data_IF_196407563730
#
_entry.id   IF_196407563730
#
_cell.length_a   1.000
_cell.length_b   1.000
_cell.length_c   1.000
_cell.angle_alpha   90.00
_cell.angle_beta   90.00
_cell.angle_gamma   90.00
#
_symmetry.space_group_name_H-M   'P 1'
#
loop_
_entity.id
_entity.type
_entity.pdbx_description
1 polymer ?
#
# COMPACT_ATOMS: atom_id res chain seq x y z
N UNK A 1 17.58 -11.25 -5.72
CA UNK A 1 16.59 -9.92 -5.20
C UNK A 1 16.07 -9.29 -6.01
N UNK A 2 14.39 -8.55 -5.74
CA UNK A 2 14.01 -7.62 -6.84
C UNK A 2 14.26 -6.57 -7.17
N UNK A 3 15.56 -5.95 -8.45
CA UNK A 3 15.87 -4.78 -8.66
C UNK A 3 15.45 -3.49 -8.09
N UNK A 4 13.87 -3.20 -7.87
CA UNK A 4 13.53 -2.06 -7.79
C UNK A 4 13.92 -2.14 -5.90
N UNK A 5 14.31 -3.28 -5.01
CA UNK A 5 14.40 -3.27 -3.86
C UNK A 5 15.72 -2.42 -3.52
N UNK A 6 16.70 -2.82 -4.98
CA UNK A 6 17.99 -2.23 -4.28
C UNK A 6 17.67 -0.75 -3.93
N UNK A 7 16.95 -0.42 -5.00
CA UNK A 7 16.52 1.80 -4.93
C UNK A 7 16.52 2.18 -3.63
N UNK A 8 15.72 1.10 -3.08
CA UNK A 8 15.99 1.20 -1.42
C UNK A 8 16.57 1.31 -0.37
N UNK A 9 18.08 0.76 -0.83
CA UNK A 9 19.72 0.55 0.17
C UNK A 9 20.16 2.30 0.28
N UNK A 10 19.88 2.95 -0.38
CA UNK A 10 20.22 4.19 -0.07
C UNK A 10 19.37 5.20 1.68
N UNK A 11 18.29 4.41 1.44
CA UNK A 11 17.34 4.80 2.45
C UNK A 11 18.02 4.32 3.86
N UNK A 12 18.52 2.78 4.25
CA UNK A 12 19.18 2.49 5.03
C UNK A 12 19.85 2.98 6.25
N UNK A 13 20.41 3.94 6.31
CA UNK A 13 20.78 5.10 7.42
C UNK A 13 19.65 5.57 7.88
N UNK A 14 18.07 6.28 7.20
CA UNK A 14 17.51 6.72 8.11
C UNK A 14 16.54 5.78 8.93
N UNK A 15 16.52 4.17 8.07
CA UNK A 15 15.75 2.91 9.23
C UNK A 15 16.84 2.70 9.92
N UNK A 16 17.72 2.85 9.91
CA UNK A 16 19.10 2.79 11.21
C UNK A 16 18.19 3.89 12.44
N UNK A 17 18.27 4.90 11.94
CA UNK A 17 17.64 6.38 12.75
C UNK A 17 16.42 5.84 13.25
N UNK A 18 15.52 5.51 12.98
CA UNK A 18 14.00 4.82 13.27
C UNK A 18 14.30 3.68 14.17
N UNK A 19 15.18 2.50 13.43
CA UNK A 19 15.94 1.20 15.05
C UNK A 19 16.74 2.09 16.48
N UNK A 20 17.27 2.86 16.10
CA UNK A 20 17.64 3.47 17.22
C UNK A 20 16.68 4.43 17.95
N UNK A 21 15.64 5.10 17.44
CA UNK A 21 14.64 5.49 18.09
C UNK A 21 13.24 4.89 19.31
N UNK A 22 13.43 3.70 18.17
CA UNK A 22 12.37 2.31 18.85
C UNK A 22 13.18 1.66 20.51
N UNK A 23 14.82 1.59 19.84
CA UNK A 23 15.66 0.89 20.48
C UNK A 23 16.05 1.98 22.13
N UNK A 24 16.48 3.12 22.08
CA UNK A 24 17.11 4.42 22.62
C UNK A 24 16.04 5.15 23.06
N UNK A 25 14.66 5.03 22.34
CA UNK A 25 13.77 6.82 23.22
C UNK A 25 12.58 6.29 23.23
N UNK A 26 12.36 5.39 22.50
CA UNK A 26 11.04 4.45 23.54
C UNK A 26 11.64 3.17 23.66
N UNK A 27 12.51 3.15 23.68
CA UNK A 27 13.02 1.55 24.85
C UNK A 27 12.20 0.22 24.92
N UNK A 28 11.46 0.31 23.34
CA UNK A 28 10.09 -0.88 23.12
C UNK A 28 11.08 -2.08 21.79
N UNK A 29 10.98 -2.59 22.62
CA UNK A 29 12.29 -4.26 22.04
C UNK A 29 11.24 -4.71 21.20
N UNK A 30 10.26 -5.01 21.37
CA UNK A 30 9.07 -5.49 20.39
C UNK A 30 8.42 -4.92 18.97
N UNK A 31 8.54 -3.46 19.45
CA UNK A 31 7.96 -2.85 17.96
C UNK A 31 9.65 -2.63 17.48
N UNK A 32 10.61 -2.52 18.08
CA UNK A 32 11.66 -2.32 17.01
C UNK A 32 12.16 -3.74 16.60
N UNK A 33 11.68 -5.07 17.08
CA UNK A 33 12.05 -6.35 16.80
C UNK A 33 10.84 -6.51 14.81
N UNK A 34 9.39 -6.15 15.21
CA UNK A 34 8.11 -5.88 14.11
C UNK A 34 8.98 -5.02 13.42
N UNK A 35 9.93 -3.84 13.44
CA UNK A 35 10.08 -2.81 12.18
C UNK A 35 11.23 -2.82 11.51
N UNK A 36 12.29 -3.65 12.36
CA UNK A 36 13.51 -4.79 11.68
C UNK A 36 12.69 -5.66 10.46
N UNK A 37 12.06 -6.79 11.26
CA UNK A 37 11.20 -7.64 10.49
C UNK A 37 10.84 -7.38 9.23
N UNK A 38 9.84 -6.14 9.30
CA UNK A 38 9.09 -5.55 8.42
C UNK A 38 9.73 -4.83 6.86
N UNK A 39 11.16 -4.12 7.28
CA UNK A 39 12.44 -3.60 7.41
C UNK A 39 12.83 -4.78 5.98
N UNK A 40 13.32 -5.80 6.67
CA UNK A 40 13.68 -6.68 5.77
C UNK A 40 12.99 -7.55 4.91
N UNK A 41 11.81 -8.03 5.51
CA UNK A 41 10.74 -9.43 4.85
C UNK A 41 9.65 -8.85 4.19
N UNK A 42 8.94 -7.97 4.77
CA UNK A 42 7.58 -7.18 4.24
C UNK A 42 7.84 -6.20 2.70
N UNK A 43 7.10 -6.98 1.74
CA UNK A 43 7.26 -5.87 0.70
C UNK A 43 6.62 -4.20 0.28
N UNK A 44 5.87 -3.78 0.92
CA UNK A 44 5.23 -2.83 1.48
C UNK A 44 5.79 -2.03 1.97
N UNK A 45 6.88 -2.21 3.40
CA UNK A 45 7.82 -1.97 4.42
C UNK A 45 8.87 -2.15 3.99
N UNK A 46 9.68 -2.53 3.10
CA UNK A 46 11.14 -3.26 2.99
C UNK A 46 11.52 -3.82 1.69
N UNK A 47 12.34 -4.87 2.23
CA UNK A 47 13.49 -5.33 1.19
C UNK A 47 12.97 -6.72 0.69
N UNK A 48 11.51 -7.26 1.09
CA UNK A 48 11.10 -8.62 0.79
C UNK A 48 12.26 -9.70 0.63
N UNK A 49 13.47 -9.58 1.19
CA UNK A 49 14.46 -10.86 1.13
C UNK A 49 14.09 -12.27 1.30
N UNK A 50 13.02 -12.80 1.22
CA UNK A 50 12.53 -13.83 0.86
C UNK A 50 11.97 -14.11 -0.15
N UNK A 51 11.46 -13.16 -0.87
CA UNK A 51 10.63 -13.10 -2.24
C UNK A 51 11.31 -14.23 -3.08
N UNK A 52 12.66 -14.04 -3.37
CA UNK A 52 13.39 -14.77 -4.18
C UNK A 52 13.04 -16.47 -3.89
N UNK A 53 13.59 -16.92 -2.74
CA UNK A 53 13.17 -18.10 -2.54
C UNK A 53 11.47 -18.58 -2.21
N UNK A 54 10.82 -17.83 -1.98
CA UNK A 54 9.22 -18.12 -2.40
C UNK A 54 9.13 -18.21 -3.34
N UNK A 55 9.60 -17.43 -4.52
CA UNK A 55 9.28 -17.23 -5.94
C UNK A 55 9.44 -18.76 -6.29
N UNK A 56 10.75 -18.84 -5.99
CA UNK A 56 11.38 -20.52 -6.30
C UNK A 56 10.34 -21.84 -6.12
N UNK A 57 10.14 -21.48 -4.77
CA UNK A 57 9.68 -22.86 -3.63
C UNK A 57 8.25 -22.00 -2.90
N UNK A 58 7.74 -22.06 -3.51
CA UNK A 58 6.24 -21.08 -2.88
C UNK A 58 5.65 -22.03 -1.42
N UNK A 59 6.32 -23.29 -1.39
CA UNK A 59 5.63 -23.93 -0.29
C UNK A 59 6.28 -23.74 0.82
N UNK A 60 7.91 -23.24 1.08
CA UNK A 60 8.39 -22.68 1.56
C UNK A 60 7.69 -21.79 2.84
N UNK A 61 6.66 -20.64 2.21
CA UNK A 61 5.82 -19.93 2.62
C UNK A 61 5.43 -20.13 3.93
N UNK A 62 6.12 -20.20 5.07
CA UNK A 62 4.74 -20.50 6.49
C UNK A 62 3.57 -19.81 6.11
N UNK A 63 2.94 -19.64 7.47
CA UNK A 63 1.38 -19.04 7.97
C UNK A 63 2.06 -17.85 7.81
N UNK A 64 0.69 -16.79 7.12
CA UNK A 64 1.09 -15.14 6.94
C UNK A 64 1.58 -14.46 8.28
N UNK A 65 2.97 -13.78 8.44
CA UNK A 65 3.28 -12.68 9.17
C UNK A 65 2.81 -11.51 8.70
N UNK A 66 2.06 -11.23 7.38
CA UNK A 66 1.88 -9.94 6.79
C UNK A 66 0.56 -9.90 6.52
N UNK A 67 -0.44 -8.97 6.75
CA UNK A 67 -1.71 -9.04 5.83
C UNK A 67 -1.94 -7.44 5.57
N UNK A 68 -3.22 -7.29 4.83
CA UNK A 68 -3.70 -5.68 4.63
C UNK A 68 -4.92 -5.95 4.92
N UNK A 69 -5.70 -5.27 5.39
CA UNK A 69 -7.28 -4.61 5.76
C UNK A 69 -7.85 -3.34 5.37
N UNK A 70 -8.98 -3.70 4.68
CA UNK A 70 -9.77 -2.79 4.83
C UNK A 70 -10.43 -2.69 5.80
N UNK A 71 -10.59 -1.30 6.16
CA UNK A 71 -10.96 -0.95 7.64
C UNK A 71 -12.50 -0.24 7.36
N UNK A 72 -13.06 0.44 6.31
CA UNK A 72 -13.71 1.07 5.75
C UNK A 72 -13.98 0.98 4.65
N UNK A 73 -15.73 0.99 3.14
CA UNK A 73 -15.74 1.35 2.39
C UNK A 73 -16.30 3.08 2.12
N UNK A 74 -16.66 3.65 3.36
CA UNK A 74 -17.06 4.51 3.20
C UNK A 74 -15.79 5.61 2.63
N UNK A 75 -15.97 6.44 1.79
CA UNK A 75 -15.06 7.28 1.30
C UNK A 75 -15.75 8.59 1.30
N UNK A 76 -15.69 9.92 1.24
CA UNK A 76 -16.17 11.11 1.22
C UNK A 76 -16.16 12.01 0.07
N UNK A 77 -15.23 11.30 -0.61
CA UNK A 77 -14.59 11.27 -1.58
C UNK A 77 -15.58 10.80 -3.09
N UNK A 78 -15.08 11.49 -4.28
CA UNK A 78 -15.46 10.33 -5.24
C UNK A 78 -14.71 11.22 -6.71
N UNK A 79 -13.18 10.39 -6.61
CA UNK A 79 -11.81 10.58 -7.50
C UNK A 79 -12.61 9.46 -8.30
N UNK A 80 -11.88 10.38 -9.35
CA UNK A 80 -12.23 10.10 -11.11
C UNK A 80 -11.60 8.35 -11.84
N UNK A 81 -10.84 7.70 -10.82
CA UNK A 81 -9.58 7.10 -10.42
C UNK A 81 -10.16 5.95 -10.35
N UNK A 82 -11.00 5.81 -9.10
CA UNK A 82 -11.55 5.01 -7.80
C UNK A 82 -12.73 4.21 -8.05
N UNK A 83 -12.59 3.25 -7.99
CA UNK A 83 -13.65 1.89 -8.37
C UNK A 83 -14.94 2.36 -6.90
N UNK A 84 -14.34 3.12 -5.76
CA UNK A 84 -15.33 3.45 -5.10
C UNK A 84 -16.51 4.57 -5.76
N UNK A 85 -15.96 5.20 -6.72
CA UNK A 85 -17.09 5.89 -7.21
C UNK A 85 -18.08 5.46 -8.36
N UNK A 86 -17.97 4.03 -8.67
CA UNK A 86 -18.73 3.66 -9.79
C UNK A 86 -18.99 2.15 -9.12
N UNK A 87 -18.99 1.65 -8.01
CA UNK A 87 -19.38 0.42 -7.48
C UNK A 87 -20.68 1.03 -6.99
N UNK A 88 -21.79 -0.42 -6.80
CA UNK A 88 -22.89 -0.03 -6.04
C UNK A 88 -23.05 -0.97 -4.97
N UNK A 89 -21.74 -0.87 -4.37
CA UNK A 89 -21.88 -1.82 -3.06
C UNK A 89 -22.32 -0.63 -1.95
N UNK A 90 -22.73 -1.00 -0.73
CA UNK A 90 -23.37 -0.75 0.23
C UNK A 90 -22.51 -0.39 1.60
N UNK A 91 -22.10 1.08 1.33
CA UNK A 91 -20.90 1.31 2.30
C UNK A 91 -21.03 0.69 3.31
N UNK A 92 -19.58 0.07 4.54
CA UNK A 92 -19.85 -0.29 5.67
C UNK A 92 -18.21 -0.34 6.33
N UNK A 93 -18.48 0.16 7.66
CA UNK A 93 -16.88 0.14 8.76
C UNK A 93 -16.80 -1.20 9.09
N UNK A 94 -15.60 -1.27 9.66
CA UNK A 94 -15.36 -2.77 9.72
C UNK A 94 -15.28 -2.10 11.50
N UNK A 95 -15.41 -2.90 12.33
CA UNK A 95 -16.01 -2.82 14.03
C UNK A 95 -14.60 -2.85 14.78
N UNK A 96 -14.56 -2.35 15.33
CA UNK A 96 -13.12 -2.71 16.47
C UNK A 96 -13.44 -4.55 16.86
N UNK A 97 -14.32 -4.90 16.97
CA UNK A 97 -14.73 -6.54 17.41
C UNK A 97 -14.23 -7.35 16.39
N UNK A 98 -14.74 -6.60 14.91
CA UNK A 98 -14.47 -7.44 14.06
C UNK A 98 -13.41 -7.41 13.67
N UNK A 99 -12.48 -6.22 13.51
CA UNK A 99 -10.92 -6.09 13.13
C UNK A 99 -10.33 -6.93 14.22
N UNK A 100 -10.27 -6.96 15.46
CA UNK A 100 -9.89 -7.83 16.59
C UNK A 100 -10.30 -9.64 16.09
N UNK A 101 -11.26 -9.81 15.76
CA UNK A 101 -11.42 -11.25 15.37
C UNK A 101 -10.40 -11.66 13.64
N UNK A 102 -9.88 -10.89 13.10
CA UNK A 102 -9.35 -10.64 11.96
C UNK A 102 -8.29 -10.99 12.35
N UNK A 103 -7.68 -10.08 12.75
CA UNK A 103 -6.08 -9.68 13.47
C UNK A 103 -5.56 -11.19 14.52
N UNK A 104 -6.53 -11.76 15.25
CA UNK A 104 -6.72 -12.57 16.31
C UNK A 104 -6.34 -13.98 16.09
N UNK A 105 -6.83 -14.46 14.37
CA UNK A 105 -5.80 -15.43 13.89
C UNK A 105 -4.89 -15.21 13.17
N UNK A 106 -4.13 -14.49 13.00
CA UNK A 106 -2.58 -14.35 12.84
C UNK A 106 -1.83 -13.94 13.97
N UNK A 107 -1.75 -15.14 14.95
CA UNK A 107 -0.90 -14.71 15.91
C UNK A 107 0.33 -14.39 16.38
N UNK A 108 1.03 -14.49 14.69
CA UNK A 108 2.52 -14.15 14.89
C UNK A 108 2.89 -12.98 13.63
N UNK A 109 1.59 -12.24 13.65
CA UNK A 109 1.70 -11.01 12.48
C UNK A 109 2.45 -9.90 13.46
N UNK A 110 3.26 -9.48 11.93
CA UNK A 110 4.44 -8.68 12.60
C UNK A 110 4.23 -7.41 11.50
N UNK A 111 3.37 -7.07 10.48
CA UNK A 111 3.16 -6.47 9.39
C UNK A 111 1.55 -6.05 9.46
N UNK A 112 0.91 -4.91 9.36
CA UNK A 112 -0.50 -4.91 8.92
C UNK A 112 -0.22 -3.65 7.95
N UNK A 113 -0.97 -3.77 6.99
CA UNK A 113 -1.44 -2.51 6.13
C UNK A 113 -2.77 -2.15 6.50
N UNK A 114 -3.25 -1.04 6.99
CA UNK A 114 -4.63 -0.48 7.33
C UNK A 114 -4.81 0.15 6.32
N UNK A 115 -5.18 -0.76 4.64
CA UNK A 115 -5.82 0.46 3.74
C UNK A 115 -6.65 -0.32 2.80
N UNK A 116 -7.14 0.29 1.90
CA UNK A 116 -8.52 -0.11 1.03
C UNK A 116 -9.50 1.12 0.06
N UNK A 117 -10.32 0.56 0.07
CA UNK A 117 -11.25 1.05 -0.89
C UNK A 117 -11.81 2.20 -0.15
N UNK A 118 -11.28 3.07 0.66
CA UNK A 118 -12.24 3.88 1.74
C UNK A 118 -11.46 4.73 1.89
N UNK A 119 -12.26 6.04 3.02
CA UNK A 119 -11.66 7.14 3.69
C UNK A 119 -11.33 6.83 5.35
N UNK A 120 -9.88 5.76 5.75
CA UNK A 120 -9.99 5.08 7.00
C UNK A 120 -10.40 6.13 8.45
N UNK A 121 -10.13 7.59 8.54
CA UNK A 121 -10.77 8.29 9.46
C UNK A 121 -11.85 8.45 9.42
N UNK A 122 -13.01 7.83 8.32
CA UNK A 122 -14.22 8.01 8.62
C UNK A 122 -14.71 6.55 9.48
N UNK A 123 -13.80 5.73 10.16
CA UNK A 123 -14.50 4.83 10.81
C UNK A 123 -14.25 5.06 12.23
N UNK A 124 -15.47 5.82 13.19
CA UNK A 124 -15.03 5.79 14.73
C UNK A 124 -14.13 4.88 15.28
N UNK A 125 -14.11 3.65 14.67
CA UNK A 125 -13.53 2.48 15.42
C UNK A 125 -11.76 2.39 15.39
N UNK A 126 -11.23 3.75 14.04
CA UNK A 126 -10.23 3.27 13.10
C UNK A 126 -8.85 3.57 14.25
N UNK A 127 -9.04 4.71 15.01
CA UNK A 127 -7.79 4.67 16.07
C UNK A 127 -7.63 3.80 17.01
N UNK A 128 -8.65 3.39 17.36
CA UNK A 128 -8.95 2.44 18.24
C UNK A 128 -7.75 1.06 17.46
N UNK A 129 -8.29 0.80 16.50
CA UNK A 129 -7.51 -0.32 15.76
C UNK A 129 -5.66 0.02 15.57
N UNK A 130 -5.73 1.02 15.47
CA UNK A 130 -4.40 1.44 15.02
C UNK A 130 -3.23 1.55 16.52
N UNK A 131 -4.26 1.33 17.77
CA UNK A 131 -3.68 1.46 19.16
C UNK A 131 -3.56 0.11 19.30
N UNK A 132 -4.53 -0.58 19.35
CA UNK A 132 -4.87 -1.82 19.84
C UNK A 132 -3.49 -2.66 19.00
N UNK A 133 -2.82 -2.37 17.38
CA UNK A 133 -1.94 -2.96 16.58
C UNK A 133 -0.60 -2.34 17.63
N UNK A 134 -0.76 -1.24 17.83
CA UNK A 134 0.23 -0.40 18.37
C UNK A 134 0.91 -1.10 19.37
N UNK A 135 0.12 -1.22 20.58
CA UNK A 135 0.31 -1.41 22.26
C UNK A 135 0.42 -2.97 22.39
N UNK A 136 -0.77 -3.63 21.97
CA UNK A 136 -0.79 -4.75 22.05
C UNK A 136 0.01 -5.92 21.09
N UNK A 137 -0.62 -5.73 20.08
CA UNK A 137 0.30 -6.53 19.01
C UNK A 137 1.36 -6.24 18.50
N UNK A 138 2.01 -5.27 18.94
CA UNK A 138 3.40 -4.85 18.61
C UNK A 138 3.56 -4.84 17.64
N UNK A 139 3.02 -4.90 16.11
CA UNK A 139 3.19 -4.96 15.06
C UNK A 139 3.50 -3.60 14.23
N UNK A 140 4.27 -3.82 12.72
CA UNK A 140 4.43 -2.78 12.34
C UNK A 140 3.25 -1.78 11.40
N UNK A 141 2.76 -1.06 11.78
CA UNK A 141 1.57 -0.35 11.27
C UNK A 141 2.14 0.33 10.00
N UNK A 142 1.34 -0.13 8.72
CA UNK A 142 1.24 1.02 7.85
C UNK A 142 -0.06 1.48 7.36
N UNK A 143 -0.49 2.80 6.88
CA UNK A 143 -1.88 2.76 6.38
C UNK A 143 -1.88 3.89 4.98
N UNK A 144 -2.67 4.10 4.55
CA UNK A 144 -2.78 5.08 2.36
C UNK A 144 -3.96 5.98 2.94
N UNK A 145 -3.54 7.01 3.07
CA UNK A 145 -4.47 8.47 3.33
C UNK A 145 -4.33 9.29 2.42
N UNK A 146 -5.77 10.04 2.52
CA UNK A 146 -5.37 11.10 1.56
C UNK A 146 -5.06 12.48 2.21
N UNK A 147 -5.05 12.34 2.86
CA UNK A 147 -4.28 13.91 4.34
C UNK A 147 -5.60 14.80 4.40
N UNK A 148 -6.70 14.49 3.78
CA UNK A 148 -7.73 15.61 4.13
C UNK A 148 -8.50 15.64 4.98
N UNK A 149 -8.56 14.96 6.22
CA UNK A 149 -9.29 14.13 7.39
C UNK A 149 -8.11 14.56 8.50
N UNK A 150 -6.67 14.27 8.08
CA UNK A 150 -5.63 13.79 8.42
C UNK A 150 -5.54 14.75 9.42
N UNK A 151 -5.78 15.51 10.32
CA UNK A 151 -5.51 17.04 11.07
C UNK A 151 -4.41 16.89 12.09
N UNK A 152 -3.31 17.81 12.74
CA UNK A 152 -2.32 18.26 13.36
C UNK A 152 -3.03 17.35 14.46
N UNK A 153 -4.53 17.45 15.14
CA UNK A 153 -4.89 16.26 16.78
C UNK A 153 -4.50 14.66 16.11
N UNK A 154 -5.23 14.35 14.98
CA UNK A 154 -4.99 12.81 14.28
C UNK A 154 -2.86 12.49 13.87
N UNK A 155 -2.19 13.75 13.51
CA UNK A 155 -0.90 13.45 13.07
C UNK A 155 -0.35 13.45 14.39
N UNK A 156 -0.50 14.01 15.60
CA UNK A 156 -0.03 13.81 16.88
C UNK A 156 -0.13 12.71 17.24
N UNK A 157 -1.06 12.32 17.64
CA UNK A 157 -1.44 10.66 17.95
C UNK A 157 -0.87 9.96 17.27
N UNK A 158 -0.85 9.90 15.88
CA UNK A 158 0.07 8.96 14.88
C UNK A 158 1.65 8.86 15.39
N UNK A 159 1.96 9.93 15.49
CA UNK A 159 3.29 10.03 15.74
C UNK A 159 3.52 9.36 17.12
N UNK A 160 2.79 9.82 18.59
CA UNK A 160 2.96 9.45 19.61
C UNK A 160 2.63 8.06 19.64
N UNK A 161 1.67 7.44 19.03
CA UNK A 161 1.67 5.99 19.01
C UNK A 161 2.76 4.95 18.53
N UNK A 162 3.69 5.85 17.72
CA UNK A 162 4.31 5.08 16.93
C UNK A 162 4.06 4.37 15.68
N UNK A 163 3.00 5.27 14.71
CA UNK A 163 2.58 4.68 13.72
C UNK A 163 3.94 4.37 12.61
N UNK A 164 4.28 3.05 12.42
CA UNK A 164 5.21 3.37 11.46
C UNK A 164 5.73 3.70 10.21
N UNK A 165 4.65 3.43 9.12
CA UNK A 165 4.80 4.58 7.71
C UNK A 165 3.35 4.90 7.67
N UNK A 166 3.18 6.46 6.67
CA UNK A 166 2.08 6.55 6.40
C UNK A 166 2.28 6.77 4.83
N UNK A 167 1.65 6.05 4.07
CA UNK A 167 1.61 6.52 2.73
C UNK A 167 0.48 7.77 2.39
N UNK A 168 0.89 8.99 1.36
CA UNK A 168 0.43 9.63 1.11
C UNK A 168 -0.39 9.49 0.05
N UNK A 169 -1.21 10.01 -0.32
CA UNK A 169 -2.30 9.52 -1.79
C UNK A 169 -2.03 10.95 -2.47
N UNK A 170 -1.45 11.25 -2.97
CA UNK A 170 -1.20 12.64 -3.89
C UNK A 170 -0.83 12.24 -5.00
N UNK A 171 -2.06 12.26 -6.31
CA UNK A 171 -1.38 12.08 -7.27
C UNK A 171 -1.25 13.74 -8.32
N UNK A 172 -1.32 14.84 -7.88
CA UNK A 172 -1.48 15.77 -8.97
C UNK A 172 -0.54 16.56 -8.07
N UNK A 173 0.50 17.44 -8.54
CA UNK A 173 1.32 18.63 -8.47
C UNK A 173 0.25 20.16 -8.45
N UNK A 174 -0.39 20.13 -8.93
CA UNK A 174 -1.29 21.23 -9.09
C UNK A 174 -2.70 21.36 -8.68
N UNK A 175 -3.12 22.20 -7.87
CA UNK A 175 -4.28 22.64 -7.31
C UNK A 175 -5.40 22.21 -8.16
N UNK A 176 -5.18 22.72 -9.23
CA UNK A 176 -6.46 22.68 -10.18
C UNK A 176 -6.91 21.44 -11.24
N UNK A 177 -5.59 20.79 -11.07
CA UNK A 177 -5.45 19.20 -11.90
C UNK A 177 -6.32 18.41 -10.46
N UNK A 178 -5.36 18.32 -9.17
CA UNK A 178 -5.74 17.93 -8.18
C UNK A 178 -7.64 17.94 -8.06
N UNK A 179 -7.74 18.92 -7.51
CA UNK A 179 -9.16 19.34 -7.21
C UNK A 179 -10.73 18.48 -8.37
N UNK A 180 -10.24 18.69 -9.46
CA UNK A 180 -10.72 18.60 -10.36
C UNK A 180 -10.70 16.73 -10.59
N UNK A 181 -9.87 16.38 -10.13
CA UNK A 181 -9.41 14.54 -9.71
C UNK A 181 -9.76 14.04 -9.45
N UNK A 182 -9.58 14.43 -7.71
CA UNK A 182 -9.97 14.25 -6.64
C UNK A 182 -11.27 14.99 -5.84
N UNK A 183 -12.80 14.92 -6.48
CA UNK A 183 -13.92 15.69 -6.54
C UNK A 183 -14.26 15.05 -4.59
N UNK A 184 -14.47 16.44 -4.32
CA UNK A 184 -14.93 16.49 -2.44
C UNK A 184 -13.40 16.62 -2.03
N UNK A 185 -12.20 16.55 -2.45
CA UNK A 185 -11.10 16.95 -1.29
C UNK A 185 -10.98 18.61 -2.01
N UNK A 186 -9.57 19.12 -1.29
CA UNK A 186 -8.96 20.42 -1.17
C UNK A 186 -7.44 20.40 -1.58
N UNK A 187 -6.49 20.63 -2.24
CA UNK A 187 -5.74 20.48 -2.50
C UNK A 187 -4.34 21.49 -1.20
N UNK A 188 -5.11 22.45 -0.93
CA UNK A 188 -4.19 22.92 -0.59
C UNK A 188 -4.47 22.65 1.46
N UNK A 189 -5.61 22.15 1.80
CA UNK A 189 -5.86 21.89 3.19
C UNK A 189 -4.82 20.41 2.86
N UNK A 190 -4.78 19.67 2.18
CA UNK A 190 -4.17 18.17 1.98
C UNK A 190 -2.50 18.68 2.35
N UNK A 191 -2.08 19.86 1.71
CA UNK A 191 -0.66 19.95 1.54
C UNK A 191 -0.65 20.58 3.11
N UNK A 192 -1.59 21.62 3.45
CA UNK A 192 -1.15 22.15 5.17
C UNK A 192 -1.25 21.36 5.94
N UNK A 193 -2.43 20.02 5.92
CA UNK A 193 -1.85 18.34 6.91
C UNK A 193 -1.01 17.93 6.53
N UNK A 194 0.21 17.69 5.79
CA UNK A 194 1.02 16.98 5.08
C UNK A 194 2.12 17.71 6.18
N UNK A 195 2.10 19.13 6.03
CA UNK A 195 3.16 20.52 6.47
C UNK A 195 3.19 20.34 8.17
N UNK A 196 2.07 20.15 8.59
CA UNK A 196 1.34 19.84 9.75
C UNK A 196 2.17 18.83 10.68
N UNK A 197 1.88 17.67 10.11
CA UNK A 197 2.49 16.44 10.36
C UNK A 197 4.21 16.65 10.41
N UNK A 198 4.61 17.22 9.48
CA UNK A 198 6.19 16.93 9.36
C UNK A 198 6.76 18.25 10.32
N UNK A 199 6.14 19.39 10.41
CA UNK A 199 6.11 20.41 11.54
C UNK A 199 6.26 19.68 13.24
N UNK A 200 4.67 18.88 13.09
CA UNK A 200 4.92 17.69 14.70
C UNK A 200 5.84 16.43 14.83
N UNK A 201 6.36 16.06 13.81
CA UNK A 201 7.49 15.24 13.65
C UNK A 201 8.94 15.89 14.27
N UNK A 202 8.96 17.43 13.99
CA UNK A 202 10.45 17.63 14.17
C UNK A 202 10.31 18.40 15.63
N UNK A 203 8.87 18.69 16.20
CA UNK A 203 9.44 19.32 17.21
C UNK A 203 9.43 18.00 18.03
N UNK A 204 8.37 17.24 17.72
CA UNK A 204 8.87 16.35 18.71
C UNK A 204 9.66 15.09 18.89
N UNK A 205 10.95 15.48 17.60
CA UNK A 205 11.57 14.89 17.19
C UNK A 205 11.86 13.36 17.02
N UNK A 206 10.53 13.04 16.49
CA UNK A 206 10.22 11.58 16.12
C UNK A 206 10.35 11.39 14.80
N UNK A 207 11.42 10.25 13.95
CA UNK A 207 11.69 10.22 12.84
C UNK A 207 10.45 9.00 11.69
N UNK A 208 9.51 8.55 13.05
CA UNK A 208 8.21 8.00 12.71
C UNK A 208 6.93 8.83 12.97
N UNK A 209 5.73 8.72 12.00
CA UNK A 209 6.08 7.39 10.86
C UNK A 209 6.76 8.16 9.62
N UNK A 210 7.38 7.04 8.73
CA UNK A 210 7.64 7.51 7.53
C UNK A 210 6.62 7.90 6.91
N UNK A 211 6.99 8.89 5.71
CA UNK A 211 6.10 9.85 4.89
C UNK A 211 6.74 9.12 3.41
N UNK A 212 5.98 8.52 2.63
CA UNK A 212 5.82 7.55 1.36
C UNK A 212 5.29 8.26 0.63
N UNK A 213 4.98 9.00 -0.66
CA UNK A 213 4.24 9.34 -1.46
C UNK A 213 4.06 8.66 -2.60
N UNK A 214 2.72 8.14 -2.54
CA UNK A 214 2.31 7.43 -3.85
C UNK A 214 1.34 7.87 -4.52
N UNK A 215 2.26 8.01 -5.87
CA UNK A 215 1.89 8.50 -7.24
C UNK A 215 1.22 7.60 -8.29
N UNK A 216 -0.58 7.67 -8.53
CA UNK A 216 -0.66 6.92 -9.54
C UNK A 216 -0.79 7.66 -10.69
N UNK A 217 0.19 6.99 -11.68
CA UNK A 217 0.31 7.71 -12.90
C UNK A 217 -0.97 7.56 -14.02
N UNK A 218 -1.53 8.70 -14.39
CA UNK A 218 -2.68 8.78 -15.66
C UNK A 218 -2.44 9.59 -16.42
N UNK A 219 -3.58 10.12 -17.68
CA UNK A 219 -3.37 10.76 -18.45
C UNK A 219 -3.57 12.32 -17.85
N UNK A 220 -4.41 12.44 -17.13
CA UNK A 220 -3.87 14.00 -16.42
C UNK A 220 -2.53 14.01 -15.86
N UNK A 221 -2.21 13.45 -14.76
CA UNK A 221 -0.96 13.54 -13.93
C UNK A 221 0.86 13.87 -14.74
N UNK A 222 0.39 12.79 -15.63
CA UNK A 222 2.01 11.93 -16.12
C UNK A 222 3.00 13.15 -16.44
N UNK A 223 2.56 14.31 -16.78
CA UNK A 223 3.52 15.12 -17.05
C UNK A 223 3.89 16.36 -15.72
N UNK A 224 2.82 16.02 -14.59
CA UNK A 224 3.78 16.74 -13.80
C UNK A 224 4.30 15.84 -12.76
N UNK A 225 5.15 14.69 -13.00
CA UNK A 225 5.87 13.85 -12.18
C UNK A 225 7.05 14.81 -11.51
N UNK A 226 7.59 15.62 -12.72
CA UNK A 226 8.74 16.74 -12.02
C UNK A 226 8.27 17.27 -11.33
N UNK A 227 7.15 18.45 -11.32
CA UNK A 227 6.79 19.22 -10.43
C UNK A 227 6.26 18.62 -9.17
N UNK A 228 5.62 17.17 -9.31
CA UNK A 228 5.45 16.50 -8.16
C UNK A 228 6.75 15.69 -6.99
N UNK A 229 8.20 15.71 -8.18
CA UNK A 229 9.47 15.74 -6.97
C UNK A 229 9.75 16.90 -6.40
N UNK A 230 9.54 18.00 -7.22
CA UNK A 230 9.62 18.85 -6.38
C UNK A 230 9.31 19.52 -4.93
N UNK A 231 7.49 19.22 -4.72
CA UNK A 231 7.04 19.27 -3.73
C UNK A 231 7.71 18.33 -2.35
N UNK A 232 7.61 17.41 -3.04
CA UNK A 232 8.48 15.80 -1.97
C UNK A 232 9.67 16.29 -1.78
N UNK A 233 10.53 17.13 -2.90
CA UNK A 233 12.16 17.54 -2.12
C UNK A 233 11.87 18.69 -1.32
N UNK A 234 11.08 19.56 -1.40
CA UNK A 234 10.67 20.48 -0.19
C UNK A 234 9.90 20.03 1.56
N UNK A 235 9.53 18.60 0.81
CA UNK A 235 9.33 17.97 2.49
C UNK A 235 10.13 17.20 2.66
N UNK A 236 11.04 16.63 2.01
CA UNK A 236 12.15 16.07 2.24
C UNK A 236 13.52 16.79 3.32
N UNK A 237 13.65 18.03 2.47
CA UNK A 237 14.51 19.40 2.80
C UNK A 237 14.13 19.53 4.34
N UNK A 238 12.72 19.72 4.57
CA UNK A 238 11.85 20.39 6.06
C UNK A 238 12.32 19.68 7.05
N UNK A 239 12.05 17.80 7.00
CA UNK A 239 12.27 16.96 7.93
C UNK A 239 13.43 17.05 7.80
N UNK A 240 14.70 17.35 7.25
CA UNK A 240 16.19 16.89 7.85
C UNK A 240 16.13 15.91 9.40
N UNK A 241 16.54 14.70 7.96
CA UNK A 241 16.80 13.52 8.88
C UNK A 241 15.88 13.15 9.93
N UNK A 242 14.65 13.84 10.59
CA UNK A 242 13.62 12.73 10.80
C UNK A 242 13.03 11.88 10.27
N UNK A 243 12.74 11.76 8.57
CA UNK A 243 12.42 11.07 7.94
C UNK A 243 12.67 11.52 6.65
N UNK A 244 12.96 10.32 5.34
CA UNK A 244 13.96 9.99 4.12
C UNK A 244 11.79 10.35 3.50
N UNK A 245 11.42 10.95 2.70
CA UNK A 245 10.53 10.75 1.80
C UNK A 245 10.88 10.14 0.39
N UNK A 246 10.35 9.20 0.14
CA UNK A 246 10.06 8.41 -0.89
C UNK A 246 8.86 8.31 -2.44
N UNK A 247 9.34 8.68 -3.09
CA UNK A 247 8.08 8.53 -4.11
C UNK A 247 8.28 6.99 -4.54
N UNK A 248 6.80 6.32 -4.60
CA UNK A 248 5.85 5.48 -5.41
C UNK A 248 5.89 5.49 -6.21
N UNK A 249 5.92 5.10 -7.34
CA UNK A 249 5.33 5.66 -8.79
C UNK A 249 4.56 4.04 -9.41
N UNK A 250 3.18 4.68 -9.27
CA UNK A 250 2.38 3.21 -9.71
C UNK A 250 1.87 3.47 -11.14
N UNK A 251 1.64 2.43 -12.29
CA UNK A 251 0.08 2.97 -13.12
C UNK A 251 -1.03 2.88 -12.40
N UNK A 252 -1.87 3.33 -12.96
CA UNK A 252 -3.27 3.28 -12.36
C UNK A 252 -3.71 1.95 -12.94
N UNK A 253 -4.64 1.61 -11.52
CA UNK A 253 -5.06 -0.09 -11.81
C UNK A 253 -6.73 0.26 -12.35
N UNK A 254 -6.59 0.08 -14.07
CA UNK A 254 -8.02 0.70 -14.36
C UNK A 254 -8.73 -0.11 -14.58
N UNK A 255 -10.06 0.43 -14.73
CA UNK A 255 -11.11 -0.38 -15.01
C UNK A 255 -12.00 -0.08 -16.12
N UNK A 256 -13.04 -0.94 -16.38
CA UNK A 256 -13.89 -0.65 -17.67
C UNK A 256 -14.16 1.21 -17.69
N UNK A 257 -14.64 1.74 -16.74
CA UNK A 257 -15.07 3.12 -16.29
C UNK A 257 -14.10 3.89 -16.35
N UNK A 258 -13.06 4.04 -16.24
CA UNK A 258 -11.32 4.30 -16.35
C UNK A 258 -10.77 4.39 -17.26
N UNK A 259 -10.95 3.29 -17.64
CA UNK A 259 -9.80 2.63 -19.12
C UNK A 259 -9.21 3.78 -19.90
N UNK A 260 -9.92 4.88 -20.32
CA UNK A 260 -9.32 6.08 -21.21
C UNK A 260 -8.27 7.04 -20.74
N UNK A 261 -8.78 6.86 -19.12
CA UNK A 261 -7.48 7.84 -18.45
C UNK A 261 -6.42 6.95 -18.20
N UNK A 262 -6.16 5.70 -18.55
CA UNK A 262 -5.08 4.91 -18.36
C UNK A 262 -4.02 5.33 -19.48
N UNK A 263 -2.44 5.64 -18.42
CA UNK A 263 -1.34 5.89 -19.53
C UNK A 263 -0.21 4.68 -18.54
N UNK A 264 0.85 4.58 -19.67
CA UNK A 264 2.02 4.19 -19.27
C UNK A 264 2.74 5.17 -19.82
N UNK A 265 3.98 5.50 -18.76
CA UNK A 265 4.54 6.28 -19.72
C UNK A 265 5.32 5.86 -20.21
N UNK A 266 6.46 6.43 -21.22
CA UNK A 266 7.44 6.28 -21.64
C UNK A 266 8.75 5.81 -20.90
N UNK A 267 9.71 4.95 -21.83
CA UNK A 267 10.93 4.78 -21.32
C UNK A 267 12.02 5.55 -21.12
N UNK A 268 11.87 6.09 -21.88
CA UNK A 268 12.24 8.09 -22.15
C UNK A 268 11.61 8.61 -20.79
N UNK A 269 10.76 9.10 -20.84
CA UNK A 269 10.18 9.61 -20.01
C UNK A 269 10.67 9.44 -18.52
N UNK A 270 10.00 8.25 -18.27
CA UNK A 270 10.47 6.80 -16.65
C UNK A 270 12.53 7.32 -16.75
N UNK A 271 13.15 7.38 -17.39
CA UNK A 271 14.44 7.81 -17.17
C UNK A 271 14.82 9.25 -17.11
N UNK A 272 14.49 10.14 -17.82
CA UNK A 272 14.01 11.42 -17.53
C UNK A 272 13.77 11.96 -16.33
N UNK A 273 12.69 11.40 -15.72
CA UNK A 273 11.66 11.57 -14.20
C UNK A 273 12.88 10.68 -12.81
N UNK A 274 13.72 9.72 -12.76
CA UNK A 274 14.32 9.27 -12.48
C UNK A 274 15.97 9.95 -12.09
N UNK A 275 16.19 10.72 -13.47
CA UNK A 275 17.19 11.23 -13.47
C UNK A 275 17.18 12.53 -12.76
N UNK A 276 16.56 13.24 -12.44
CA UNK A 276 15.22 14.63 -12.08
C UNK A 276 14.97 14.08 -10.25
N UNK A 277 14.73 13.22 -9.98
CA UNK A 277 15.22 12.47 -8.77
C UNK A 277 16.41 12.46 -8.00
N UNK A 278 17.24 12.44 -8.41
CA UNK A 278 18.61 11.77 -8.27
C UNK A 278 19.14 13.14 -8.39
N UNK A 279 18.67 14.62 -9.22
CA UNK A 279 19.56 15.48 -9.04
C UNK A 279 18.66 16.50 -8.03
N UNK A 280 17.64 15.78 -7.16
CA UNK A 280 16.91 16.87 -6.08
C UNK A 280 17.36 16.32 -5.19
N UNK A 281 18.01 15.04 -5.46
CA UNK A 281 18.06 14.04 -3.83
C UNK A 281 17.02 13.22 -3.19
N UNK A 282 16.14 13.29 -3.96
CA UNK A 282 14.17 12.49 -3.63
C UNK A 282 14.56 11.07 -4.05
N UNK A 283 14.33 10.16 -3.19
CA UNK A 283 14.32 8.64 -3.18
C UNK A 283 12.77 8.28 -3.74
N UNK A 284 12.81 7.41 -4.90
CA UNK A 284 11.92 6.80 -5.33
C UNK A 284 11.93 5.25 -5.92
N UNK A 285 10.50 4.88 -5.86
CA UNK A 285 10.94 3.13 -6.47
C UNK A 285 9.31 3.88 -7.53
N UNK A 286 9.82 2.47 -9.04
CA UNK A 286 9.00 2.26 -9.92
C UNK A 286 8.37 0.95 -9.59
N UNK A 287 6.74 0.74 -9.14
CA UNK A 287 5.88 -0.18 -8.77
C UNK A 287 6.17 -1.49 -9.72
N UNK A 288 5.78 -2.81 -9.83
CA UNK A 288 5.85 -3.82 -10.37
C UNK A 288 4.80 -3.83 -11.90
N UNK A 289 3.77 -3.07 -11.16
CA UNK A 289 2.71 -2.80 -12.47
C UNK A 289 3.45 -1.80 -13.69
N UNK A 290 4.44 -1.56 -13.00
CA UNK A 290 5.02 -0.25 -14.22
C UNK A 290 5.84 -1.07 -15.39
N UNK A 291 6.68 -1.89 -14.76
CA UNK A 291 7.52 -2.60 -15.23
C UNK A 291 6.87 -3.72 -16.20
N UNK A 292 6.08 -4.20 -15.41
CA UNK A 292 5.54 -5.93 -16.02
C UNK A 292 6.10 -6.85 -16.29
N UNK A 293 7.77 -6.69 -15.87
CA UNK A 293 8.53 -7.66 -16.34
C UNK A 293 8.65 -9.57 -15.68
N UNK A 294 7.62 -9.73 -15.11
CA UNK A 294 7.25 -11.11 -14.63
C UNK A 294 6.06 -11.61 -15.00
N UNK A 295 6.14 -13.46 -14.89
CA UNK A 295 4.69 -13.88 -15.62
C UNK A 295 4.34 -14.41 -14.28
N UNK A 296 3.15 -14.66 -13.76
CA UNK A 296 2.30 -15.12 -13.25
C UNK A 296 2.89 -16.07 -11.89
N UNK A 297 3.74 -16.90 -12.48
CA UNK A 297 4.55 -17.74 -11.73
C UNK A 297 5.20 -17.69 -10.61
N UNK A 298 5.51 -16.17 -10.98
CA UNK A 298 6.45 -15.41 -10.04
C UNK A 298 5.85 -14.85 -8.70
N UNK A 299 4.44 -14.99 -9.08
CA UNK A 299 3.51 -14.15 -8.32
C UNK A 299 4.13 -14.58 -6.47
N UNK A 300 4.40 -13.44 -5.47
CA UNK A 300 4.56 -13.77 -4.31
C UNK A 300 3.17 -13.03 -3.68
N UNK A 301 2.40 -12.32 -4.06
CA UNK A 301 1.58 -11.22 -3.51
C UNK A 301 0.55 -12.13 -2.57
N UNK A 302 0.28 -13.37 -2.81
CA UNK A 302 -0.20 -14.19 -1.76
C UNK A 302 0.27 -14.20 -0.64
N UNK A 303 1.23 -14.08 -0.07
CA UNK A 303 2.27 -13.91 1.31
C UNK A 303 1.72 -12.83 2.41
N UNK A 304 0.60 -12.23 1.78
CA UNK A 304 0.42 -11.15 2.07
C UNK A 304 -1.42 -10.72 1.81
N UNK A 305 -2.51 -11.62 2.46
CA UNK A 305 -3.45 -11.76 1.94
C UNK A 305 -4.16 -10.51 2.18
N UNK A 306 -5.25 -9.84 1.33
CA UNK A 306 -6.16 -8.49 1.77
C UNK A 306 -7.54 -8.93 2.72
N UNK A 307 -7.88 -8.42 3.88
CA UNK A 307 -9.15 -8.87 3.58
C UNK A 307 -9.95 -7.68 4.14
N UNK A 308 -10.73 -7.73 3.24
CA UNK A 308 -12.31 -6.83 2.56
C UNK A 308 -12.67 -6.62 4.14
N UNK A 309 -13.58 -5.20 3.82
CA UNK A 309 -14.47 -5.03 5.03
C UNK A 309 -15.38 -5.70 5.73
N UNK A 310 -15.90 -6.33 4.72
CA UNK A 310 -16.49 -7.58 5.04
C UNK A 310 -16.61 -8.77 5.57
N UNK A 311 -14.71 -9.34 5.51
CA UNK A 311 -14.60 -10.07 6.29
C UNK A 311 -13.74 -11.22 5.26
N UNK A 312 -14.46 -10.89 4.25
CA UNK A 312 -13.59 -11.94 3.01
C UNK A 312 -12.04 -11.60 2.56
N UNK A 313 -11.80 -12.65 2.59
CA UNK A 313 -10.09 -12.70 2.22
C UNK A 313 -9.84 -12.85 1.11
N UNK A 314 -8.63 -12.46 0.41
CA UNK A 314 -7.90 -12.60 -0.74
C UNK A 314 -7.13 -12.66 -1.04
N UNK A 315 -6.00 -13.31 -1.94
CA UNK A 315 -4.55 -13.59 -2.38
C UNK A 315 -4.09 -12.53 -1.64
N UNK A 316 -4.41 -10.90 -2.36
CA UNK A 316 -3.15 -9.68 -2.28
C UNK A 316 -4.72 -8.51 -2.56
N UNK A 317 -4.09 -7.09 -2.65
CA UNK A 317 -4.84 -5.96 -2.40
C UNK A 317 -4.98 -5.62 -4.50
N UNK A 318 -3.87 -6.14 -5.06
CA UNK A 318 -4.14 -5.89 -6.31
C UNK A 318 -5.25 -6.18 -7.46
N UNK A 319 -6.07 -6.72 -6.45
CA UNK A 319 -7.02 -7.51 -7.52
C UNK A 319 -8.16 -6.19 -6.98
N UNK A 320 -8.40 -5.26 -6.35
CA UNK A 320 -9.08 -4.26 -6.02
C UNK A 320 -8.82 -3.30 -7.13
N UNK A 321 -9.62 -2.28 -6.99
CA UNK A 321 -9.80 -1.48 -8.28
C UNK A 321 -9.82 -2.24 -9.85
N UNK A 322 -10.74 -2.82 -9.69
CA UNK A 322 -11.19 -3.97 -10.68
C UNK A 322 -12.52 -3.58 -10.93
N UNK A 323 -13.73 -3.16 -9.90
CA UNK A 323 -14.65 -2.51 -10.11
C UNK A 323 -15.42 -3.98 -10.09
N UNK A 324 -15.00 -4.70 -9.14
CA UNK A 324 -15.39 -5.94 -9.08
C UNK A 324 -15.85 -6.75 -7.77
N UNK A 325 -16.57 -5.80 -7.21
CA UNK A 325 -16.49 -6.28 -5.35
C UNK A 325 -17.12 -7.57 -5.31
N UNK A 326 -18.74 -7.97 -5.49
CA UNK A 326 -19.27 -9.14 -6.01
C UNK A 326 -18.36 -10.68 -5.95
N UNK A 327 -17.74 -10.46 -7.41
CA UNK A 327 -16.71 -11.21 -7.65
C UNK A 327 -15.24 -11.34 -6.72
N UNK A 328 -15.41 -10.72 -5.88
CA UNK A 328 -13.89 -10.71 -5.04
C UNK A 328 -14.79 -11.63 -3.59
N UNK A 329 -16.08 -11.27 -3.38
CA UNK A 329 -16.15 -12.07 -2.32
C UNK A 329 -16.75 -13.38 -2.55
N UNK A 330 -17.72 -13.76 -4.00
CA UNK A 330 -17.67 -15.01 -4.28
C UNK A 330 -16.81 -15.89 -4.36
N UNK A 331 -15.62 -15.16 -4.67
CA UNK A 331 -14.41 -16.12 -4.82
C UNK A 331 -13.42 -15.85 -4.05
N UNK A 332 -13.62 -15.20 -2.81
CA UNK A 332 -12.78 -15.51 -1.62
C UNK A 332 -12.38 -16.38 -1.48
N UNK A 333 -11.07 -16.60 -0.60
CA UNK A 333 -10.67 -17.80 0.39
C UNK A 333 -11.61 -18.05 0.85
N UNK A 334 -12.57 -17.26 1.76
CA UNK A 334 -13.36 -17.20 2.80
C UNK A 334 -13.67 -16.41 3.62
N UNK A 335 -14.83 -16.21 4.39
CA UNK A 335 -15.20 -15.46 5.56
C UNK A 335 -14.44 -15.10 7.09
N UNK A 336 -13.39 -14.55 7.23
CA UNK A 336 -12.94 -14.10 8.15
C UNK A 336 -13.54 -14.03 9.98
N UNK A 337 -15.02 -13.45 9.49
CA UNK A 337 -15.61 -12.96 10.49
C UNK A 337 -16.48 -14.34 11.13
N UNK A 338 -16.76 -15.84 10.22
CA UNK A 338 -17.54 -16.66 10.09
C UNK A 338 -16.63 -17.90 10.55
N UNK A 339 -15.33 -17.97 9.50
CA UNK A 339 -14.72 -19.15 9.74
C UNK A 339 -13.17 -18.75 10.52
N UNK A 340 -12.33 -19.75 10.38
CA UNK A 340 -10.59 -20.03 10.80
C UNK A 340 -10.32 -20.08 9.49
N UNK A 341 -8.69 -18.85 9.30
CA UNK A 341 -7.72 -19.12 8.45
C UNK A 341 -7.04 -19.82 8.21
N UNK A 342 -6.84 -20.46 9.44
CA UNK A 342 -6.32 -21.87 9.62
C UNK A 342 -6.77 -23.16 8.70
N UNK A 343 -8.24 -22.97 8.53
CA UNK A 343 -8.86 -24.16 8.09
C UNK A 343 -8.60 -24.15 6.49
N UNK A 344 -8.32 -23.01 5.63
CA UNK A 344 -8.23 -22.79 4.34
C UNK A 344 -6.74 -22.94 4.40
N UNK A 345 -5.97 -22.51 5.35
CA UNK A 345 -4.43 -22.54 5.08
C UNK A 345 -3.70 -23.98 5.13
N UNK A 346 -4.77 -24.92 5.83
CA UNK A 346 -4.36 -26.68 5.62
C UNK A 346 -5.52 -27.59 4.79
N UNK A 347 -5.96 -26.74 4.29
CA UNK A 347 -7.10 -27.15 3.14
C UNK A 347 -6.64 -27.62 1.32
N UNK A 348 -7.18 -28.75 0.84
CA UNK A 348 -7.09 -29.12 -0.30
C UNK A 348 -6.77 -27.45 -1.44
N UNK A 349 -7.92 -26.96 -1.06
CA UNK A 349 -8.12 -25.18 -1.79
C UNK A 349 -7.16 -24.76 -1.67
N UNK A 350 -6.13 -24.81 -0.68
CA UNK A 350 -4.66 -24.39 -0.74
C UNK A 350 -3.74 -24.33 -1.44
N UNK A 351 -3.35 -26.05 -1.27
CA UNK A 351 -3.02 -26.91 -2.25
C UNK A 351 -3.03 -26.76 -3.74
N UNK A 352 -4.10 -26.86 -4.65
CA UNK A 352 -4.83 -26.22 -6.16
C UNK A 352 -4.62 -24.95 -6.17
N UNK A 353 -5.00 -23.82 -5.29
CA UNK A 353 -4.51 -22.71 -5.55
C UNK A 353 -2.86 -22.20 -5.61
N UNK A 354 -1.76 -23.01 -4.63
CA UNK A 354 -0.30 -22.87 -5.22
C UNK A 354 0.21 -24.13 -6.03
N UNK A 355 -0.62 -24.62 -6.64
CA UNK A 355 -0.57 -25.73 -7.92
C UNK A 355 -0.52 -24.90 -9.08
N UNK A 356 -1.68 -23.96 -9.13
CA UNK A 356 -1.69 -23.22 -10.23
C UNK A 356 -1.18 -22.19 -10.46
N UNK A 357 -0.89 -21.54 -9.76
CA UNK A 357 0.37 -20.83 -9.25
C UNK A 357 1.53 -21.06 -9.76
N UNK A 358 2.16 -22.14 -9.19
CA UNK A 358 3.36 -22.96 -9.77
C UNK A 358 3.37 -23.20 -11.52
N UNK A 359 2.24 -23.77 -11.69
CA UNK A 359 1.96 -23.69 -13.35
C UNK A 359 2.06 -22.98 -13.94
N UNK A 360 1.75 -21.15 -13.46
CA UNK A 360 1.47 -19.90 -14.17
C UNK A 360 0.22 -19.94 -14.67
N UNK A 361 -0.38 -20.81 -13.86
CA UNK A 361 -2.11 -20.52 -14.34
C UNK A 361 -2.56 -19.53 -13.39
N UNK A 362 -3.81 -19.30 -14.04
CA UNK A 362 -4.43 -17.96 -13.29
C UNK A 362 -5.23 -18.97 -12.16
N UNK A 363 -5.24 -18.38 -11.05
CA UNK A 363 -6.74 -18.61 -10.33
C UNK A 363 -7.54 -17.76 -10.26
N UNK A 364 -9.12 -18.31 -10.10
CA UNK A 364 -10.52 -17.16 -10.23
C UNK A 364 -10.46 -16.28 -9.77
N UNK A 365 -9.93 -16.12 -8.45
CA UNK A 365 -9.99 -15.02 -7.50
C UNK A 365 -9.01 -13.81 -8.19
N UNK A 366 -8.31 -14.35 -9.06
CA UNK A 366 -7.17 -13.80 -9.70
C UNK A 366 -7.25 -13.34 -10.62
N UNK A 367 -8.28 -13.47 -11.71
CA UNK A 367 -8.79 -13.02 -13.17
C UNK A 367 -8.51 -11.35 -13.22
N UNK A 368 -8.26 -10.95 -12.31
CA UNK A 368 -8.04 -9.21 -12.44
C UNK A 368 -7.30 -8.75 -12.04
N UNK A 369 -6.05 -9.35 -12.34
CA UNK A 369 -5.29 -8.72 -11.43
C UNK A 369 -4.23 -7.91 -12.34
N UNK A 370 -4.11 -6.68 -11.58
CA UNK A 370 -3.29 -5.80 -12.18
C UNK A 370 -1.59 -5.82 -12.52
N UNK A 371 -0.96 -6.56 -11.43
CA UNK A 371 0.51 -6.92 -11.45
C UNK A 371 1.07 -7.76 -13.08
N UNK A 372 0.46 -8.73 -12.86
CA UNK A 372 1.17 -10.10 -13.54
C UNK A 372 0.55 -10.10 -15.19
N UNK A 373 1.22 -10.20 -16.04
CA UNK A 373 0.24 -9.99 -17.85
C UNK A 373 -0.42 -11.69 -17.73
N UNK A 374 -1.42 -11.66 -18.16
CA UNK A 374 -1.88 -12.59 -18.69
C UNK A 374 -3.29 -12.67 -19.31
N UNK A 375 -3.64 -13.82 -20.30
CA UNK A 375 -4.73 -13.38 -21.23
C UNK A 375 -5.80 -13.09 -20.83
N UNK A 376 -6.54 -13.19 -19.89
CA UNK A 376 -8.11 -13.14 -18.66
C UNK A 376 -7.96 -11.72 -18.14
N UNK A 377 -6.57 -10.76 -18.31
CA UNK A 377 -6.44 -9.29 -17.89
C UNK A 377 -7.10 -8.57 -18.97
N UNK A 378 -8.16 -9.03 -19.38
CA UNK A 378 -8.67 -8.58 -20.46
C UNK A 378 -9.02 -6.91 -21.06
N UNK A 379 -8.78 -6.11 -19.99
CA UNK A 379 -9.11 -5.08 -20.46
C UNK A 379 -8.56 -3.90 -19.55
N UNK A 380 -7.31 -4.04 -18.81
CA UNK A 380 -6.14 -3.71 -18.16
C UNK A 380 -5.34 -3.76 -18.69
N UNK A 381 -4.84 -2.71 -19.63
CA UNK A 381 -3.94 -1.87 -20.13
C UNK A 381 -2.55 -1.53 -19.61
N UNK A 382 -2.39 -2.09 -18.15
CA UNK A 382 -0.88 -1.49 -17.63
C UNK A 382 -0.09 -2.69 -18.25
N UNK A 383 0.09 -4.04 -18.28
CA UNK A 383 1.20 -5.02 -18.82
C UNK A 383 1.08 -5.46 -19.80
N UNK A 384 -0.15 -5.55 -20.66
CA UNK A 384 -0.31 -6.06 -22.21
C UNK A 384 0.04 -5.30 -22.92
N UNK A 385 0.03 -3.73 -23.03
CA UNK A 385 0.52 -2.93 -24.23
C UNK A 385 1.94 -2.82 -24.61
N UNK A 386 2.41 -2.67 -22.71
CA UNK A 386 4.65 -2.45 -22.87
C UNK A 386 4.75 -3.86 -23.30
N UNK A 387 4.24 -4.84 -23.60
CA UNK A 387 5.41 -6.14 -24.44
C UNK A 387 4.57 -5.96 -26.31
N UNK A 388 3.79 -4.84 -26.34
CA UNK A 388 3.37 -4.43 -27.93
C UNK A 388 4.12 -3.26 -28.52
N UNK A 389 4.55 -2.28 -27.49
CA UNK A 389 5.75 -1.15 -27.69
C UNK A 389 7.53 -1.71 -27.86
#
# INVERSE_FOLDING_TARGET
MDNRRLELLPIAKYKLMYLKHWLLDRRDIKNAWSYIWATLFSRDAGLALLDPVVRRFPGIAGYPKQIEIEVTTHCHLKCKMCEHTYWSEKPRHMSFKEFKRVVDQFPRLRWIGMTGIGSSFLNKDYMKMVRYMKTERKAFVEFFDHFHKLDASIARECIELGVNKLWVSLENAHAETYNEYRLGSNFETVIRNIWDMVKLKRELKSPIPELWFHFIINKHNVKEMKDYVDIVAEIADYECAYSAPLIYWTNMLAFDEVSDIAVTPSREWVEEVKAYCKKKGVFHVFNENVTCDKPMSHCVKWTEPFVLASGHIQPCCALNEANTRQWQKDNAFMNLFEDDFRKWWHSAAREEFMGKLRGGDINEICRYCHIYPHPDAYRHRSCNEIKRS
#
